data_IF_626723895193
#
_entry.id   IF_626723895193
#
_cell.length_a   1.000
_cell.length_b   1.000
_cell.length_c   1.000
_cell.angle_alpha   90.00
_cell.angle_beta   90.00
_cell.angle_gamma   90.00
#
_symmetry.space_group_name_H-M   'P 1'
#
loop_
_entity.id
_entity.type
_entity.pdbx_description
1 polymer ?
#
# COMPACT_ATOMS: atom_id res chain seq x y z
N UNK A 1 -9.82 -55.75 56.23
CA UNK A 1 -10.90 -55.01 55.29
C UNK A 1 -10.67 -54.14 54.76
N UNK A 2 -10.75 -53.96 53.77
CA UNK A 2 -11.53 -52.95 52.95
C UNK A 2 -10.49 -51.68 52.23
N UNK A 3 -9.13 -51.40 51.57
CA UNK A 3 -8.42 -50.47 51.30
C UNK A 3 -9.30 -49.37 50.56
N UNK A 4 -9.76 -48.16 50.54
CA UNK A 4 -10.84 -47.07 49.63
C UNK A 4 -9.90 -46.71 48.68
N UNK A 5 -10.02 -47.27 47.56
CA UNK A 5 -10.23 -46.23 45.84
C UNK A 5 -9.43 -44.94 45.67
N UNK A 6 -8.32 -45.62 45.13
CA UNK A 6 -6.79 -44.44 44.96
C UNK A 6 -7.62 -44.06 43.10
N UNK A 7 -8.48 -44.89 43.15
CA UNK A 7 -8.92 -44.66 41.33
C UNK A 7 -10.24 -43.49 40.93
N UNK A 8 -10.30 -43.03 41.85
CA UNK A 8 -11.63 -41.76 41.43
C UNK A 8 -11.01 -40.16 41.24
N UNK A 9 -9.83 -40.09 41.59
CA UNK A 9 -8.66 -39.17 41.86
C UNK A 9 -8.08 -38.46 40.23
N UNK A 10 -7.76 -39.60 39.77
CA UNK A 10 -7.03 -39.69 38.53
C UNK A 10 -8.24 -39.17 37.43
N UNK A 11 -9.46 -39.53 37.46
CA UNK A 11 -10.52 -39.06 36.06
C UNK A 11 -10.88 -37.82 35.95
N UNK A 12 -10.76 -36.99 37.12
CA UNK A 12 -11.05 -35.39 36.99
C UNK A 12 -10.18 -34.64 36.41
N UNK A 13 -9.02 -34.92 36.65
CA UNK A 13 -7.47 -34.22 35.76
C UNK A 13 -7.66 -34.52 34.57
N UNK A 14 -8.00 -35.55 33.65
CA UNK A 14 -8.25 -35.68 32.14
C UNK A 14 -9.31 -35.10 31.95
N UNK A 15 -10.23 -34.67 32.61
CA UNK A 15 -11.73 -33.94 31.43
C UNK A 15 -11.55 -32.16 31.54
N UNK A 16 -10.76 -31.82 32.32
CA UNK A 16 -10.14 -30.12 32.18
C UNK A 16 -9.31 -29.67 31.12
N UNK A 17 -8.33 -31.00 30.69
CA UNK A 17 -7.28 -30.97 29.69
C UNK A 17 -8.39 -30.74 28.33
N UNK A 18 -9.41 -31.05 27.84
CA UNK A 18 -10.26 -30.60 26.64
C UNK A 18 -10.65 -29.62 26.31
N UNK A 19 -10.80 -28.19 27.43
CA UNK A 19 -11.34 -27.31 27.57
C UNK A 19 -10.72 -26.13 26.34
N UNK A 20 -10.88 -26.33 25.15
CA UNK A 20 -10.95 -25.10 24.40
C UNK A 20 -9.27 -24.80 24.15
N UNK A 21 -8.47 -25.54 23.23
CA UNK A 21 -8.01 -25.45 22.08
C UNK A 21 -8.76 -24.02 21.32
N UNK A 22 -8.09 -22.69 21.48
CA UNK A 22 -8.74 -21.58 20.48
C UNK A 22 -8.99 -22.14 19.02
N UNK A 23 -10.26 -22.41 18.30
CA UNK A 23 -10.42 -22.84 16.90
C UNK A 23 -9.54 -21.66 15.96
N UNK A 24 -8.36 -22.47 15.99
CA UNK A 24 -7.80 -21.83 14.88
C UNK A 24 -8.61 -21.18 13.46
N UNK A 25 -9.13 -19.96 13.68
CA UNK A 25 -10.21 -19.13 12.82
C UNK A 25 -8.95 -19.24 11.82
N UNK A 26 -9.19 -20.25 10.34
CA UNK A 26 -7.95 -20.21 9.69
C UNK A 26 -8.49 -19.10 8.54
N UNK A 27 -7.68 -17.74 8.55
CA UNK A 27 -7.91 -16.55 7.71
C UNK A 27 -8.63 -16.71 6.58
N UNK A 28 -9.53 -15.68 6.48
CA UNK A 28 -10.06 -16.24 4.93
C UNK A 28 -9.10 -15.99 3.77
N UNK A 29 -8.74 -16.70 2.56
CA UNK A 29 -8.05 -16.21 1.81
C UNK A 29 -8.35 -15.07 1.03
N UNK A 30 -9.95 -14.95 0.81
CA UNK A 30 -10.37 -13.64 0.26
C UNK A 30 -11.27 -13.21 1.22
N UNK A 31 -11.55 -11.93 1.19
CA UNK A 31 -12.68 -11.13 2.14
C UNK A 31 -13.05 -9.84 1.33
N UNK A 32 -13.95 -9.12 2.18
CA UNK A 32 -15.12 -8.46 1.28
C UNK A 32 -15.23 -7.14 2.40
N UNK A 33 -15.11 -6.06 1.37
CA UNK A 33 -15.67 -4.56 2.04
C UNK A 33 -16.97 -4.00 1.55
N UNK A 34 -17.63 -3.58 2.58
CA UNK A 34 -19.34 -2.74 1.98
C UNK A 34 -19.28 -1.40 2.34
N UNK A 35 -19.82 -0.57 1.64
CA UNK A 35 -20.22 0.81 3.00
C UNK A 35 -21.09 0.58 3.73
N UNK A 36 -22.01 -0.59 3.28
CA UNK A 36 -22.91 -1.03 4.19
C UNK A 36 -22.54 -1.79 5.51
N UNK A 37 -20.82 -2.36 5.42
CA UNK A 37 -20.48 -3.83 6.31
C UNK A 37 -20.70 -3.44 7.22
N UNK A 38 -20.12 -4.21 8.48
CA UNK A 38 -19.64 -3.77 9.65
C UNK A 38 -18.33 -5.37 9.92
N UNK A 39 -17.45 -4.10 10.48
CA UNK A 39 -16.21 -5.12 10.87
C UNK A 39 -15.93 -5.82 12.04
N UNK A 40 -17.39 -6.15 12.75
CA UNK A 40 -17.53 -7.28 13.42
C UNK A 40 -17.87 -8.77 12.77
N UNK A 41 -18.44 -8.28 11.08
CA UNK A 41 -18.56 -9.62 10.52
C UNK A 41 -17.70 -10.67 10.03
N UNK A 42 -17.33 -11.69 9.39
CA UNK A 42 -16.34 -12.57 9.31
C UNK A 42 -15.78 -12.17 8.49
N UNK A 43 -16.48 -11.08 7.69
CA UNK A 43 -15.57 -10.20 6.12
C UNK A 43 -15.72 -10.98 4.99
N UNK A 44 -17.09 -12.34 5.21
CA UNK A 44 -17.63 -13.06 3.75
C UNK A 44 -18.16 -12.18 2.61
N UNK A 45 -18.53 -12.67 2.01
CA UNK A 45 -19.33 -11.83 0.76
C UNK A 45 -21.28 -11.89 1.02
N UNK A 46 -21.26 -12.35 1.89
CA UNK A 46 -23.12 -12.35 2.40
C UNK A 46 -22.45 -11.16 3.53
N UNK A 47 -21.36 -11.02 4.68
CA UNK A 47 -21.64 -10.57 5.35
C UNK A 47 -20.10 -9.49 5.93
N UNK A 48 -19.79 -8.67 4.98
CA UNK A 48 -18.63 -8.28 4.33
C UNK A 48 -18.39 -7.13 5.68
N UNK A 49 -16.88 -6.79 5.70
CA UNK A 49 -16.56 -5.95 6.59
C UNK A 49 -16.69 -4.37 6.23
N UNK A 50 -16.82 -3.22 6.94
CA UNK A 50 -16.90 -1.87 6.41
C UNK A 50 -15.21 -1.11 6.52
N UNK A 51 -14.49 -1.48 6.70
CA UNK A 51 -13.25 -1.07 6.59
C UNK A 51 -11.62 -2.17 5.69
N UNK A 52 -11.34 -1.60 4.99
CA UNK A 52 -9.67 -2.24 4.95
C UNK A 52 -9.02 -2.80 6.54
N UNK A 53 -8.92 -2.03 7.88
CA UNK A 53 -8.88 -2.29 8.10
C UNK A 53 -9.28 -3.32 9.24
N UNK A 54 -10.56 -3.47 9.41
CA UNK A 54 -11.59 -4.67 9.82
C UNK A 54 -11.04 -5.90 8.45
N UNK A 55 -11.06 -5.50 8.03
CA UNK A 55 -10.61 -6.57 6.90
C UNK A 55 -9.49 -7.51 6.72
N UNK A 56 -8.31 -6.60 6.56
CA UNK A 56 -6.85 -6.99 6.69
C UNK A 56 -6.66 -8.18 7.96
N UNK A 57 -7.59 -7.69 9.19
CA UNK A 57 -7.26 -8.37 9.92
C UNK A 57 -7.37 -10.15 9.90
N UNK A 58 -8.80 -10.74 9.06
CA UNK A 58 -9.95 -11.16 8.99
C UNK A 58 -8.93 -12.21 7.97
N UNK A 59 -8.02 -11.44 6.85
CA UNK A 59 -7.29 -12.04 5.74
C UNK A 59 -6.47 -12.43 5.89
N UNK A 60 -6.05 -13.98 5.17
CA UNK A 60 -4.89 -14.51 5.01
C UNK A 60 -3.40 -13.84 4.28
N UNK A 61 -2.67 -13.91 4.93
CA UNK A 61 -1.26 -13.91 4.64
C UNK A 61 -1.10 -13.96 2.89
N UNK A 62 -1.15 -13.47 1.86
CA UNK A 62 -1.02 -13.84 0.32
C UNK A 62 -2.85 -13.86 -0.28
N UNK A 63 -3.52 -13.27 1.09
CA UNK A 63 -4.76 -13.28 0.56
C UNK A 63 -5.71 -12.14 0.06
N UNK A 64 -6.85 -12.18 -0.72
CA UNK A 64 -7.27 -10.65 -1.14
C UNK A 64 -8.24 -9.89 -0.66
N UNK A 65 -8.40 -8.62 -0.40
CA UNK A 65 -9.97 -8.19 0.02
C UNK A 65 -10.03 -7.58 -1.31
N UNK A 66 -11.19 -7.82 -1.44
CA UNK A 66 -11.80 -7.09 -2.41
C UNK A 66 -13.41 -6.33 -2.32
N UNK A 67 -13.37 -4.89 -3.28
CA UNK A 67 -15.00 -4.27 -2.39
C UNK A 67 -15.70 -4.80 -3.59
N UNK A 68 -17.38 -4.59 -2.40
CA UNK A 68 -18.21 -4.77 -3.27
C UNK A 68 -19.27 -4.17 -3.97
N UNK A 69 -19.08 -3.03 -3.52
CA UNK A 69 -20.09 -1.62 -3.89
C UNK A 69 -18.76 -0.44 -3.88
N UNK A 70 -19.76 0.75 -4.28
CA UNK A 70 -18.55 1.86 -4.43
C UNK A 70 -18.79 2.90 -2.86
N UNK A 71 -17.66 3.07 -1.57
CA UNK A 71 -17.22 3.62 -0.61
C UNK A 71 -15.96 4.46 -0.40
N UNK A 72 -16.15 4.81 0.94
CA UNK A 72 -15.22 4.98 1.53
C UNK A 72 -14.65 4.04 2.89
N UNK A 73 -13.40 3.58 2.94
CA UNK A 73 -12.88 2.03 3.14
C UNK A 73 -11.99 2.64 4.42
N UNK A 74 -11.75 3.79 4.77
CA UNK A 74 -11.04 3.87 5.84
C UNK A 74 -9.32 3.47 5.82
N UNK A 75 -8.39 4.59 6.11
CA UNK A 75 -7.04 3.71 5.81
C UNK A 75 -6.86 2.96 6.50
N UNK A 76 -5.69 2.63 5.82
CA UNK A 76 -4.88 0.82 6.50
C UNK A 76 -3.29 0.82 6.36
N UNK A 77 -2.88 0.10 7.37
CA UNK A 77 -1.92 -0.41 7.45
C UNK A 77 -1.57 -1.89 7.09
N UNK A 78 -0.78 -2.02 6.14
CA UNK A 78 -0.43 -3.42 5.71
C UNK A 78 0.85 -3.27 5.92
N UNK A 79 0.81 -5.16 6.82
CA UNK A 79 1.95 -5.66 7.45
C UNK A 79 2.45 -7.02 7.29
N UNK A 80 1.45 -7.11 5.78
CA UNK A 80 1.39 -9.07 5.17
C UNK A 80 1.46 -9.16 3.75
N UNK A 81 2.17 -10.06 3.31
CA UNK A 81 1.29 -9.92 1.49
C UNK A 81 0.17 -10.22 1.81
N UNK A 82 -0.42 -8.98 0.69
CA UNK A 82 -1.92 -8.57 0.50
C UNK A 82 -2.24 -8.12 -0.73
N UNK A 83 -3.54 -8.27 -1.54
CA UNK A 83 -4.05 -7.62 -2.38
C UNK A 83 -5.29 -6.76 -2.00
N UNK A 84 -5.14 -5.55 -2.40
CA UNK A 84 -6.97 -4.76 -2.38
C UNK A 84 -7.19 -4.40 -3.66
N UNK A 85 -8.34 -4.73 -3.47
CA UNK A 85 -8.99 -4.58 -5.27
C UNK A 85 -10.49 -3.72 -5.27
N UNK A 86 -10.15 -2.83 -5.99
CA UNK A 86 -11.79 -2.13 -6.65
C UNK A 86 -11.82 -2.24 -7.71
N UNK A 87 -11.96 -3.49 -8.66
CA UNK A 87 -12.55 -3.58 -10.14
C UNK A 87 -13.63 -3.08 -10.23
N UNK A 88 -13.61 -2.26 -11.71
CA UNK A 88 -14.90 -1.75 -11.71
C UNK A 88 -15.50 -0.89 -10.78
N UNK A 89 -15.49 -0.61 -9.64
CA UNK A 89 -16.02 -0.21 -8.54
C UNK A 89 -15.22 1.18 -8.07
N UNK A 90 -16.21 2.10 -7.72
CA UNK A 90 -15.54 3.21 -7.04
C UNK A 90 -15.37 3.01 -5.59
N UNK A 91 -14.25 2.87 -5.55
CA UNK A 91 -13.68 2.90 -3.93
C UNK A 91 -12.52 3.49 -3.60
N UNK A 92 -12.68 4.16 -2.60
CA UNK A 92 -11.44 5.08 -1.96
C UNK A 92 -11.43 5.27 -0.53
N UNK A 93 -10.63 5.83 0.21
CA UNK A 93 -9.98 6.03 1.40
C UNK A 93 -9.69 8.14 1.21
N UNK A 94 -10.57 8.21 2.05
CA UNK A 94 -10.53 9.89 2.86
C UNK A 94 -9.74 9.82 4.14
N UNK A 95 -8.60 10.43 3.75
CA UNK A 95 -7.74 10.57 5.09
C UNK A 95 -6.67 12.08 5.13
N UNK A 96 -8.13 12.86 5.84
CA UNK A 96 -7.16 14.73 6.31
C UNK A 96 -6.84 14.09 7.33
N UNK A 97 -5.40 14.64 7.41
CA UNK A 97 -4.59 15.00 8.44
C UNK A 97 -3.69 13.68 8.65
N UNK A 98 -3.60 12.63 8.18
CA UNK A 98 -3.15 11.17 7.91
C UNK A 98 -2.41 10.56 6.75
N UNK A 99 -1.69 9.75 6.88
CA UNK A 99 -1.46 8.75 5.87
C UNK A 99 -3.03 7.84 5.52
N UNK A 100 -3.14 7.88 3.92
CA UNK A 100 -4.10 6.85 3.53
C UNK A 100 -3.74 5.58 4.03
N UNK A 101 -2.62 4.86 2.87
CA UNK A 101 -2.21 3.76 3.02
C UNK A 101 -0.73 3.64 3.79
N UNK A 102 -0.31 3.12 4.35
CA UNK A 102 1.01 2.49 5.05
C UNK A 102 1.41 1.12 4.47
N UNK A 103 2.55 0.84 3.93
CA UNK A 103 2.30 0.17 3.44
C UNK A 103 4.23 -1.00 4.42
N UNK A 104 4.33 -1.96 5.01
CA UNK A 104 5.30 -1.68 6.10
C UNK A 104 5.21 -3.33 6.35
N UNK A 105 5.18 -4.27 5.25
CA UNK A 105 4.99 -5.98 5.03
C UNK A 105 6.33 -6.33 5.06
N UNK A 106 6.61 -7.82 5.24
CA UNK A 106 7.87 -8.08 5.48
C UNK A 106 8.53 -8.11 4.26
N UNK A 107 9.82 -7.95 4.36
CA UNK A 107 10.88 -7.96 3.15
C UNK A 107 11.04 -8.63 1.96
N UNK A 108 10.23 -9.70 1.66
CA UNK A 108 9.73 -10.67 1.08
C UNK A 108 8.35 -10.61 0.40
N UNK A 109 7.70 -9.76 1.35
CA UNK A 109 5.99 -9.95 0.51
C UNK A 109 5.93 -9.14 -0.44
N UNK A 110 4.84 -9.19 -0.35
CA UNK A 110 3.87 -8.99 -2.62
C UNK A 110 3.12 -8.32 -1.68
N UNK A 111 2.71 -7.00 -2.17
CA UNK A 111 1.43 -6.51 -1.81
C UNK A 111 1.27 -5.65 -2.86
N UNK A 112 -0.52 -5.66 -3.43
CA UNK A 112 -0.91 -4.83 -4.21
C UNK A 112 -1.92 -3.85 -4.05
N UNK A 113 -1.90 -2.97 -4.63
CA UNK A 113 -2.92 -2.46 -4.37
C UNK A 113 -3.41 -1.68 -5.77
N UNK A 114 -4.61 -1.99 -5.87
CA UNK A 114 -5.23 -1.69 -7.35
C UNK A 114 -6.69 -0.79 -7.67
N UNK A 115 -7.47 -0.11 -8.05
CA UNK A 115 -8.29 0.59 -8.81
C UNK A 115 -8.71 1.70 -7.48
N UNK A 116 -7.99 2.01 -6.34
CA UNK A 116 -8.61 3.12 -5.51
C UNK A 116 -8.33 4.10 -6.26
N UNK A 117 -9.35 5.57 -5.35
CA UNK A 117 -8.89 6.36 -5.27
C UNK A 117 -8.57 7.34 -3.57
N UNK A 118 -7.95 8.11 -3.84
CA UNK A 118 -7.00 8.64 -2.35
C UNK A 118 -7.01 9.84 -2.14
N UNK A 119 -8.15 10.28 -1.57
CA UNK A 119 -8.11 11.92 -1.29
C UNK A 119 -7.47 12.34 0.39
N UNK A 120 -6.50 13.16 0.27
CA UNK A 120 -6.03 14.05 1.11
C UNK A 120 -6.89 15.19 1.86
N UNK A 121 -8.11 15.46 1.36
CA UNK A 121 -9.12 16.42 2.10
C UNK A 121 -8.00 17.52 2.30
N UNK A 122 -7.13 18.06 1.62
CA UNK A 122 -6.04 19.10 1.69
C UNK A 122 -5.28 18.99 2.99
N UNK A 123 -5.62 18.29 3.69
CA UNK A 123 -4.28 18.29 4.68
C UNK A 123 -3.46 16.72 4.96
N UNK A 124 -4.06 15.78 3.99
CA UNK A 124 -3.68 14.21 4.26
C UNK A 124 -2.04 14.18 4.36
N UNK A 125 -1.55 13.88 5.01
CA UNK A 125 -0.12 13.67 4.69
C UNK A 125 1.08 12.46 3.71
N UNK A 126 0.00 11.34 3.69
CA UNK A 126 0.76 10.25 2.48
C UNK A 126 -0.18 9.74 1.99
N UNK A 127 -0.62 9.94 1.16
CA UNK A 127 -1.62 9.08 0.06
C UNK A 127 -1.16 7.08 -0.11
N UNK A 128 -0.22 6.91 -0.18
CA UNK A 128 0.47 5.62 -0.17
C UNK A 128 1.98 5.88 0.17
N UNK A 129 2.41 5.36 1.29
CA UNK A 129 3.25 5.29 2.05
C UNK A 129 4.22 3.78 2.00
N UNK A 130 4.55 3.77 1.15
CA UNK A 130 5.73 2.38 1.25
C UNK A 130 7.47 2.48 1.79
N UNK A 131 7.03 1.97 3.02
CA UNK A 131 8.10 1.87 4.23
C UNK A 131 8.96 0.07 3.97
N UNK A 132 8.31 -0.80 3.62
CA UNK A 132 9.24 -1.95 3.49
C UNK A 132 7.67 -3.30 2.85
N UNK A 133 8.45 -3.85 2.01
CA UNK A 133 8.13 -4.76 0.83
C UNK A 133 9.06 -5.31 0.75
N UNK A 134 8.88 -7.03 -0.17
CA UNK A 134 9.80 -7.20 -1.30
C UNK A 134 9.28 -6.35 -2.74
N UNK A 135 7.72 -6.60 -2.61
CA UNK A 135 7.73 -5.81 -3.98
C UNK A 135 6.05 -5.37 -3.87
N UNK A 136 5.85 -3.60 -4.35
CA UNK A 136 4.97 -3.41 -4.23
C UNK A 136 4.17 -2.21 -5.15
N UNK A 137 3.02 -3.38 -6.03
CA UNK A 137 2.19 -3.06 -7.66
C UNK A 137 0.58 -1.99 -7.13
N UNK A 138 1.38 -0.75 -7.39
CA UNK A 138 0.11 -0.08 -7.30
C UNK A 138 -0.46 0.28 -8.82
N UNK A 139 -1.66 0.39 -9.62
CA UNK A 139 -2.34 0.28 -10.44
C UNK A 139 -3.64 0.93 -10.71
N UNK A 140 -3.69 1.10 -11.89
CA UNK A 140 -5.38 1.64 -11.85
C UNK A 140 -6.02 2.81 -11.17
N UNK A 141 -4.88 3.98 -10.33
CA UNK A 141 -4.90 4.62 -8.90
C UNK A 141 -5.10 5.96 -8.76
N UNK A 142 -5.82 6.46 -8.32
CA UNK A 142 -6.19 8.14 -8.53
C UNK A 142 -5.53 8.60 -7.17
N UNK A 143 -4.47 9.25 -6.89
CA UNK A 143 -3.62 9.81 -5.64
C UNK A 143 -3.97 11.82 -5.79
N UNK A 144 -5.10 12.65 -4.72
CA UNK A 144 -4.85 13.57 -4.83
C UNK A 144 -5.31 14.32 -3.83
N UNK A 145 -4.80 15.54 -3.48
CA UNK A 145 -5.50 16.37 -2.17
C UNK A 145 -4.66 16.51 -0.89
N UNK A 146 -3.38 15.50 -1.16
CA UNK A 146 -2.58 15.15 -0.37
C UNK A 146 -1.87 16.35 0.13
N UNK A 147 -1.95 17.42 1.12
CA UNK A 147 -1.72 18.74 0.63
C UNK A 147 -1.30 19.04 2.39
N UNK A 148 -1.00 18.44 3.19
CA UNK A 148 -0.42 18.30 4.63
C UNK A 148 1.19 18.11 5.02
N UNK A 149 1.76 17.87 5.67
CA UNK A 149 3.08 18.15 5.63
C UNK A 149 3.66 16.77 6.15
N UNK A 150 4.35 15.90 5.21
CA UNK A 150 5.08 16.76 4.09
C UNK A 150 4.25 16.43 2.84
N UNK A 151 2.99 15.94 2.68
CA UNK A 151 2.41 16.37 1.33
C UNK A 151 2.64 15.08 0.19
N UNK A 152 3.06 13.74 0.29
CA UNK A 152 3.07 13.41 -0.70
C UNK A 152 2.52 12.15 -1.13
N UNK A 153 1.88 12.48 -2.83
CA UNK A 153 0.75 11.62 -2.94
C UNK A 153 1.13 10.01 -2.94
N UNK A 154 2.43 9.51 -3.22
CA UNK A 154 3.10 8.57 -3.27
C UNK A 154 4.68 8.82 -2.57
N UNK A 155 5.27 8.45 -1.94
CA UNK A 155 6.41 8.28 -1.00
C UNK A 155 6.57 6.81 -0.92
N UNK A 156 7.80 6.25 -1.79
CA UNK A 156 8.52 5.55 -1.30
C UNK A 156 9.87 5.32 -0.51
N UNK A 157 9.61 5.15 0.70
CA UNK A 157 10.64 5.51 1.53
C UNK A 157 11.07 4.71 2.58
N UNK A 158 12.08 3.39 1.81
CA UNK A 158 12.18 2.27 2.63
C UNK A 158 13.42 2.53 3.74
N UNK A 159 12.84 1.23 4.89
CA UNK A 159 13.29 1.28 6.02
C UNK A 159 14.46 1.00 6.21
N UNK A 160 15.10 0.65 7.18
CA UNK A 160 16.72 0.08 7.42
C UNK A 160 16.74 -1.51 7.53
N UNK A 161 15.24 -2.08 7.34
CA UNK A 161 14.96 -2.93 7.39
C UNK A 161 14.60 -3.78 6.15
N UNK A 162 14.12 -2.48 4.86
CA UNK A 162 13.96 -3.13 3.89
C UNK A 162 15.20 -3.15 2.94
N UNK A 163 15.68 -4.68 1.86
CA UNK A 163 16.91 -5.33 1.59
C UNK A 163 16.58 -4.86 -0.17
N UNK A 164 15.26 -5.39 -0.51
CA UNK A 164 15.30 -4.69 -1.97
C UNK A 164 13.87 -4.31 -2.19
N UNK A 165 13.39 -3.51 -1.92
CA UNK A 165 12.05 -3.02 -2.44
C UNK A 165 12.01 -2.41 -3.60
N UNK A 166 10.78 -2.69 -4.60
CA UNK A 166 10.71 -2.63 -5.63
C UNK A 166 9.12 -2.43 -5.95
N UNK A 167 9.02 -0.77 -6.67
CA UNK A 167 7.59 -0.08 -6.60
C UNK A 167 7.21 -0.11 -8.04
N UNK A 168 6.45 -0.98 -8.44
CA UNK A 168 5.46 -0.57 -9.72
C UNK A 168 4.36 0.07 -9.42
N UNK A 169 4.67 1.32 -10.71
CA UNK A 169 3.63 1.93 -10.75
C UNK A 169 2.62 2.23 -12.12
N UNK A 170 1.25 1.44 -12.01
CA UNK A 170 0.71 1.60 -13.45
C UNK A 170 -0.28 2.35 -13.72
N UNK A 171 -0.37 2.87 -14.81
CA UNK A 171 -1.80 3.86 -15.09
C UNK A 171 -2.51 4.32 -13.60
N UNK A 172 -1.43 5.00 -13.10
CA UNK A 172 -2.09 6.23 -11.89
C UNK A 172 -1.93 7.65 -12.39
N UNK A 173 -2.82 8.29 -11.44
CA UNK A 173 -3.12 9.46 -11.46
C UNK A 173 -2.58 10.40 -10.48
N UNK A 174 -1.63 11.02 -10.47
CA UNK A 174 -1.24 11.63 -9.56
C UNK A 174 -1.40 13.18 -9.28
N UNK A 175 -2.19 13.56 -8.73
CA UNK A 175 -2.20 15.70 -8.92
C UNK A 175 -3.14 16.26 -7.79
N UNK A 176 -3.02 17.24 -7.72
CA UNK A 176 -3.31 17.83 -6.41
C UNK A 176 -2.90 17.55 -5.07
N UNK A 177 -1.41 17.18 -5.32
CA UNK A 177 -0.41 16.92 -4.06
C UNK A 177 0.39 17.98 -3.71
N UNK A 178 0.96 17.60 -2.69
CA UNK A 178 2.17 18.83 -2.36
C UNK A 178 3.76 18.36 -3.18
N UNK A 179 3.76 17.44 -3.21
CA UNK A 179 4.65 15.95 -3.77
C UNK A 179 3.84 15.26 -4.53
N UNK A 180 3.64 15.12 -5.81
CA UNK A 180 3.33 13.62 -6.50
C UNK A 180 3.95 12.89 -6.25
N UNK A 181 5.56 12.24 -6.89
CA UNK A 181 5.96 11.04 -6.17
C UNK A 181 7.02 11.44 -5.26
N UNK A 182 7.21 10.88 -4.35
CA UNK A 182 8.71 11.16 -3.50
C UNK A 182 9.01 9.65 -3.27
N UNK A 183 10.50 9.45 -3.25
CA UNK A 183 11.46 8.24 -3.49
C UNK A 183 12.81 9.03 -2.62
N UNK A 184 12.75 7.93 -1.36
CA UNK A 184 13.80 8.29 -0.96
C UNK A 184 15.30 6.78 -1.17
N UNK A 185 16.14 6.97 -1.36
CA UNK A 185 17.20 6.18 -1.13
C UNK A 185 17.65 5.67 0.08
N UNK A 186 16.66 4.44 1.02
CA UNK A 186 17.29 4.16 2.30
C UNK A 186 18.76 3.51 2.07
N UNK A 187 18.99 3.19 3.15
CA UNK A 187 20.36 2.44 3.50
C UNK A 187 20.55 1.22 2.63
N UNK A 188 19.73 0.84 1.96
CA UNK A 188 19.61 -0.45 0.87
C UNK A 188 19.05 0.68 -0.12
N UNK A 189 19.45 -0.58 -1.86
CA UNK A 189 18.69 -0.58 -3.22
C UNK A 189 16.91 0.27 -2.59
N UNK A 190 16.87 1.06 -3.59
CA UNK A 190 15.03 1.07 -3.53
C UNK A 190 15.04 0.99 -4.80
N UNK A 191 13.90 0.27 -5.80
CA UNK A 191 13.45 0.43 -7.06
C UNK A 191 12.15 0.97 -7.42
N UNK A 192 11.66 2.10 -8.17
CA UNK A 192 10.79 2.31 -8.45
C UNK A 192 10.81 2.59 -10.03
N UNK A 193 9.63 1.90 -10.61
CA UNK A 193 9.19 1.89 -11.85
C UNK A 193 7.71 2.35 -12.04
N UNK A 194 7.84 3.37 -12.97
CA UNK A 194 6.85 4.17 -13.33
C UNK A 194 6.00 3.83 -14.80
N UNK A 195 4.67 3.81 -15.34
CA UNK A 195 4.43 3.16 -16.47
C UNK A 195 3.15 3.62 -16.69
N UNK A 196 2.96 4.14 -18.28
CA UNK A 196 1.78 4.64 -18.30
C UNK A 196 0.56 5.56 -17.46
N UNK A 197 1.86 6.31 -16.47
CA UNK A 197 1.13 7.28 -15.72
C UNK A 197 1.39 8.93 -15.79
N UNK A 198 0.60 9.36 -15.06
CA UNK A 198 0.53 10.98 -14.72
C UNK A 198 0.47 11.95 -13.86
N UNK A 199 1.43 12.73 -13.79
CA UNK A 199 2.10 12.98 -12.45
C UNK A 199 2.15 14.75 -12.60
N UNK A 200 1.21 15.51 -12.49
CA UNK A 200 0.68 16.69 -13.22
C UNK A 200 -0.31 17.55 -12.30
N UNK A 201 -0.10 19.13 -11.87
CA UNK A 201 -0.75 19.81 -11.30
C UNK A 201 0.06 19.21 -9.65
N UNK A 202 0.57 19.10 -9.64
CA UNK A 202 1.41 19.03 -7.66
C UNK A 202 1.63 20.42 -7.50
N UNK A 203 1.18 20.87 -6.31
CA UNK A 203 1.94 22.56 -5.84
C UNK A 203 2.84 22.51 -6.07
N UNK A 204 4.38 21.84 -5.54
CA UNK A 204 5.64 21.88 -5.29
C UNK A 204 6.57 20.76 -5.96
N UNK A 205 6.27 19.61 -6.23
CA UNK A 205 7.01 19.12 -6.89
C UNK A 205 6.04 18.18 -8.03
N UNK A 206 6.06 17.38 -9.37
CA UNK A 206 5.99 16.46 -9.99
C UNK A 206 6.21 15.30 -9.20
N UNK A 207 7.84 14.99 -9.43
CA UNK A 207 8.48 14.11 -8.30
C UNK A 207 10.20 14.67 -7.93
N UNK A 208 10.34 13.75 -6.26
CA UNK A 208 11.48 14.14 -5.97
C UNK A 208 11.78 12.79 -5.49
N UNK A 209 13.53 12.34 -6.20
CA UNK A 209 14.24 11.47 -5.89
C UNK A 209 15.11 11.97 -5.28
N UNK A 210 15.63 11.03 -4.36
CA UNK A 210 16.46 11.51 -3.29
C UNK A 210 17.56 10.44 -2.69
N UNK A 211 18.69 10.87 -2.77
CA UNK A 211 19.77 9.94 -2.28
C UNK A 211 20.73 8.57 -3.52
N UNK A 212 21.83 8.40 -3.24
CA UNK A 212 22.40 7.24 -4.17
C UNK A 212 21.91 6.33 -4.79
N UNK A 213 21.21 5.74 -3.67
CA UNK A 213 20.30 4.49 -3.65
C UNK A 213 18.87 4.19 -4.02
N UNK A 214 18.03 5.55 -4.44
CA UNK A 214 17.27 5.57 -4.95
C UNK A 214 17.40 5.60 -6.38
N UNK A 215 16.63 4.84 -7.64
CA UNK A 215 17.16 3.84 -8.65
C UNK A 215 15.64 4.18 -9.47
N UNK A 216 15.09 5.00 -9.62
CA UNK A 216 13.69 5.05 -11.07
C UNK A 216 13.61 4.82 -12.29
N UNK A 217 13.19 4.20 -12.83
CA UNK A 217 12.83 3.96 -14.59
C UNK A 217 10.91 4.69 -14.34
N UNK A 218 10.76 5.43 -15.69
CA UNK A 218 9.57 5.76 -16.15
C UNK A 218 9.72 5.62 -17.77
N UNK A 219 8.29 5.16 -17.80
CA UNK A 219 7.73 5.32 -19.11
C UNK A 219 6.81 5.56 -19.55
N UNK A 220 6.15 6.09 -20.97
CA UNK A 220 5.07 6.30 -21.01
C UNK A 220 4.43 7.32 -20.24
N UNK A 221 5.08 8.04 -19.35
CA UNK A 221 4.72 8.57 -17.86
C UNK A 221 5.00 10.63 -18.76
N UNK A 222 3.99 10.98 -17.90
CA UNK A 222 3.87 12.63 -17.72
C UNK A 222 4.36 12.94 -16.62
N UNK A 223 5.30 13.98 -16.11
CA UNK A 223 5.46 14.37 -15.56
C UNK A 223 5.59 16.58 -15.54
N UNK A 224 4.59 16.91 -15.28
CA UNK A 224 4.41 18.54 -15.55
C UNK A 224 3.66 19.48 -14.35
N UNK A 225 4.14 20.58 -14.87
CA UNK A 225 3.52 22.08 -14.19
C UNK A 225 3.88 22.13 -12.85
N UNK A 226 5.08 21.11 -12.48
CA UNK A 226 6.25 21.30 -11.21
C UNK A 226 7.48 20.33 -11.74
N UNK A 227 8.27 20.95 -10.77
CA UNK A 227 9.11 20.28 -11.00
C UNK A 227 9.93 18.81 -10.64
N UNK A 228 10.42 17.62 -11.70
CA UNK A 228 10.90 17.18 -10.83
C UNK A 228 12.66 17.04 -11.05
N UNK A 229 12.51 16.35 -9.56
CA UNK A 229 14.20 16.42 -9.10
C UNK A 229 14.54 15.56 -8.62
N UNK A 230 16.15 15.53 -9.07
CA UNK A 230 17.18 14.29 -8.50
C UNK A 230 18.30 14.88 -8.00
N UNK A 231 17.93 14.41 -6.74
CA UNK A 231 19.43 14.76 -5.09
C UNK A 231 19.74 14.02 -4.68
N UNK A 232 20.76 14.12 -4.37
CA UNK A 232 21.81 13.56 -3.57
C UNK A 232 22.43 11.93 -4.46
N UNK A 233 22.69 12.05 -5.75
CA UNK A 233 23.08 10.96 -6.38
C UNK A 233 21.94 9.82 -6.91
N UNK A 234 20.75 10.42 -6.55
CA UNK A 234 19.44 9.52 -6.94
C UNK A 234 19.59 9.86 -8.61
N UNK A 235 18.92 8.53 -9.42
CA UNK A 235 18.96 8.39 -10.88
C UNK A 235 17.36 7.56 -11.36
N UNK A 236 16.97 8.67 -12.26
CA UNK A 236 15.82 8.22 -13.11
C UNK A 236 16.87 7.87 -14.96
N UNK A 237 16.52 6.78 -15.06
CA UNK A 237 15.99 6.35 -16.17
C UNK A 237 14.70 6.49 -17.31
N UNK A 238 14.88 7.25 -18.32
CA UNK A 238 13.51 7.26 -19.06
C UNK A 238 13.67 6.64 -20.47
N UNK A 239 12.59 5.98 -20.21
CA UNK A 239 12.38 4.71 -21.77
C UNK A 239 11.01 5.49 -22.18
N UNK A 240 11.17 5.33 -23.56
CA UNK A 240 10.16 5.98 -24.57
C UNK A 240 9.84 7.42 -24.64
N UNK A 241 8.25 7.63 -24.46
CA UNK A 241 7.74 8.92 -25.10
C UNK A 241 7.46 9.64 -23.56
N UNK A 242 8.04 9.78 -22.42
CA UNK A 242 8.25 10.41 -21.44
C UNK A 242 7.93 11.59 -21.69
N UNK A 243 6.69 12.23 -20.96
CA UNK A 243 6.57 14.03 -21.08
C UNK A 243 7.48 14.48 -19.60
N UNK A 244 8.11 15.90 -20.35
CA UNK A 244 9.15 16.38 -18.50
C UNK A 244 8.75 17.71 -18.80
N UNK A 245 8.10 18.25 -18.23
CA UNK A 245 7.57 19.79 -18.58
C UNK A 245 7.49 20.23 -16.65
N UNK A 246 8.11 21.78 -16.65
CA UNK A 246 7.92 22.48 -15.53
C UNK A 246 9.57 22.82 -14.67
N UNK A 247 10.59 22.65 -15.43
CA UNK A 247 11.56 22.96 -14.24
C UNK A 247 12.54 21.64 -14.08
N UNK A 248 11.85 20.72 -14.61
CA UNK A 248 11.94 19.32 -14.32
C UNK A 248 14.26 19.33 -14.66
N UNK A 249 14.85 18.39 -13.41
CA UNK A 249 16.03 17.99 -13.65
C UNK A 249 15.98 17.04 -15.37
N UNK A 250 16.87 16.98 -15.55
CA UNK A 250 16.67 15.70 -17.04
C UNK A 250 17.10 14.67 -16.64
N UNK A 251 16.80 13.40 -17.21
CA UNK A 251 17.04 11.66 -16.72
C UNK A 251 18.04 11.61 -16.84
N UNK A 252 18.68 11.01 -16.04
CA UNK A 252 19.98 10.56 -15.44
C UNK A 252 21.06 9.76 -16.69
N UNK A 253 19.42 9.04 -17.07
CA UNK A 253 19.34 8.48 -18.80
C UNK A 253 18.72 8.01 -19.88
N UNK A 254 19.11 8.19 -21.20
CA UNK A 254 17.81 7.92 -21.58
C UNK A 254 18.27 6.63 -22.58
N UNK A 255 16.91 5.75 -22.47
CA UNK A 255 17.16 4.36 -23.49
C UNK A 255 16.09 4.28 -24.06
N UNK A 256 16.25 3.72 -25.34
CA UNK A 256 14.97 3.81 -26.52
C UNK A 256 13.70 2.97 -26.34
N UNK A 257 12.84 2.98 -26.71
CA UNK A 257 11.57 2.20 -26.81
C UNK A 257 12.01 1.01 -27.53
N UNK A 258 11.93 -0.01 -26.52
CA UNK A 258 11.80 -1.11 -26.67
C UNK A 258 10.35 -1.81 -26.98
#
# INVERSE_FOLDING_TARGET
>A
MRRPSIAVSVLCLLVLALGGAPAAQAQAVRTWVSGVGDDANPCSRTAPCKTFAGAISKTAAAGEISVLDPGGYGAVTITKSISIVAKGIEAGITSPGIAAIVVNAGPADFVSIRGLTIEGGGTGTYGIRVLQAGSVNIADTVIKGIKGSPGFGLDIAPSAAATNLLAYVKNVEVFDNAVGIHMLGGPNAAGLVIDGSTITGNSANAAVFDGANAAARAQASSFANTPLLLTNGAKLTSNGNNFFVGGSSAPTSLSPLQ
#
